data_IF_187495414197
#
_entry.id   IF_187495414197
#
_cell.length_a   1.000
_cell.length_b   1.000
_cell.length_c   1.000
_cell.angle_alpha   90.00
_cell.angle_beta   90.00
_cell.angle_gamma   90.00
#
_symmetry.space_group_name_H-M   'P 1'
#
loop_
_entity.id
_entity.type
_entity.pdbx_description
1 polymer ?
#
# COMPACT_ATOMS: atom_id res chain seq x y z
N UNK A 1 32.91 29.00 4.21
CA UNK A 1 32.43 27.82 5.15
C UNK A 1 31.29 27.46 4.98
N UNK A 2 30.94 26.45 3.65
CA UNK A 2 29.32 26.16 2.82
C UNK A 2 28.97 25.67 4.25
N UNK A 3 27.41 25.88 4.57
CA UNK A 3 26.24 25.83 5.63
C UNK A 3 25.77 24.26 4.96
N UNK A 4 26.68 23.30 5.45
CA UNK A 4 26.32 21.60 5.52
C UNK A 4 24.58 21.69 5.06
N UNK A 5 24.05 21.53 4.31
CA UNK A 5 22.68 21.21 3.94
C UNK A 5 22.07 20.07 5.23
N UNK A 6 20.79 20.34 5.59
CA UNK A 6 20.39 19.33 6.58
C UNK A 6 20.78 17.64 5.44
N UNK A 7 21.09 16.51 6.47
CA UNK A 7 21.36 15.41 6.13
C UNK A 7 20.45 15.07 4.97
N UNK A 8 20.05 14.12 4.37
CA UNK A 8 18.90 13.32 3.40
C UNK A 8 18.31 12.99 4.22
N UNK A 9 17.00 12.51 4.20
CA UNK A 9 16.18 11.46 4.81
C UNK A 9 16.78 10.42 4.66
N UNK A 10 17.20 9.42 4.45
CA UNK A 10 17.57 8.38 3.96
C UNK A 10 18.63 7.92 4.52
N UNK A 11 19.54 8.78 5.29
CA UNK A 11 20.66 8.94 6.53
C UNK A 11 19.70 8.76 7.92
N UNK A 12 18.73 9.12 8.06
CA UNK A 12 18.12 9.39 9.47
C UNK A 12 17.88 7.98 9.91
N UNK A 13 18.36 7.45 11.11
CA UNK A 13 18.37 6.15 11.22
C UNK A 13 16.87 5.79 11.82
N UNK A 14 15.95 7.03 12.18
CA UNK A 14 14.94 7.10 12.52
C UNK A 14 13.66 6.38 11.29
N UNK A 15 14.11 7.25 10.47
CA UNK A 15 13.34 7.13 9.21
C UNK A 15 13.97 5.71 9.46
N UNK A 16 14.81 4.67 9.01
CA UNK A 16 14.84 3.38 8.32
C UNK A 16 14.27 2.72 9.99
N UNK A 17 14.32 3.42 10.97
CA UNK A 17 13.79 2.12 11.63
C UNK A 17 12.14 2.08 12.37
N UNK A 18 11.38 3.47 11.59
CA UNK A 18 10.23 3.39 10.96
C UNK A 18 9.89 2.42 9.92
N UNK A 19 10.22 2.41 8.71
CA UNK A 19 10.25 1.42 7.71
C UNK A 19 10.52 0.27 7.89
N UNK A 20 11.55 -0.15 8.86
CA UNK A 20 11.80 -1.51 9.23
C UNK A 20 10.78 -1.89 10.37
N UNK A 21 10.06 -1.52 11.54
CA UNK A 21 8.98 -2.30 12.35
C UNK A 21 7.80 -1.69 11.67
N UNK A 22 7.52 -1.26 10.39
CA UNK A 22 6.14 -1.12 10.35
C UNK A 22 6.37 -2.18 8.87
N UNK A 23 7.45 -1.98 7.85
CA UNK A 23 7.55 -3.08 7.14
C UNK A 23 7.50 -5.11 7.83
N UNK A 24 8.04 -5.11 8.57
CA UNK A 24 8.01 -6.24 9.93
C UNK A 24 6.38 -6.17 10.06
N UNK A 25 5.65 -5.63 10.38
CA UNK A 25 4.22 -5.95 10.87
C UNK A 25 3.54 -5.97 9.82
N UNK A 26 3.39 -5.35 8.62
CA UNK A 26 2.91 -5.80 6.86
C UNK A 26 3.37 -6.76 6.59
N UNK A 27 4.82 -7.57 6.68
CA UNK A 27 4.98 -9.00 6.71
C UNK A 27 4.12 -9.57 7.21
N UNK A 28 4.09 -9.76 8.45
CA UNK A 28 3.31 -10.53 9.07
C UNK A 28 2.13 -10.57 9.28
N UNK A 29 1.46 -9.49 9.13
CA UNK A 29 -0.56 -9.44 8.79
C UNK A 29 -0.59 -10.33 7.48
N UNK A 30 0.15 -9.92 6.29
CA UNK A 30 0.53 -10.56 5.10
C UNK A 30 0.54 -11.92 5.06
N UNK A 31 1.33 -12.58 6.18
CA UNK A 31 1.92 -13.90 6.33
C UNK A 31 0.91 -14.72 6.94
N UNK A 32 0.27 -13.93 7.91
CA UNK A 32 -0.81 -14.66 8.67
C UNK A 32 -2.19 -14.63 7.77
N UNK A 33 -2.65 -13.64 6.87
CA UNK A 33 -3.87 -13.65 6.12
C UNK A 33 -3.54 -15.20 4.77
N UNK A 34 -2.65 -14.63 4.17
CA UNK A 34 -2.24 -16.15 3.24
C UNK A 34 -2.41 -17.13 3.83
N UNK A 35 -1.75 -17.67 4.92
CA UNK A 35 -1.88 -19.11 5.65
C UNK A 35 -3.48 -19.55 6.18
N UNK A 36 -4.58 -18.33 6.32
CA UNK A 36 -5.44 -18.06 6.98
C UNK A 36 -6.86 -19.09 5.71
N UNK A 37 -6.40 -18.40 4.67
CA UNK A 37 -7.91 -19.47 3.49
C UNK A 37 -6.86 -19.68 2.29
N UNK A 38 -7.33 -20.82 1.82
CA UNK A 38 -6.59 -21.71 1.01
C UNK A 38 -7.26 -21.21 -0.38
N UNK A 39 -6.76 -21.70 -1.63
CA UNK A 39 -7.10 -20.90 -2.92
C UNK A 39 -8.43 -21.44 -3.28
N UNK A 40 -9.37 -20.44 -3.63
CA UNK A 40 -10.54 -21.10 -4.44
C UNK A 40 -10.60 -21.08 -5.61
N UNK A 41 -11.20 -22.44 -6.07
CA UNK A 41 -11.06 -22.73 -7.60
C UNK A 41 -9.92 -22.59 -8.11
N UNK A 42 -8.31 -22.74 -7.25
CA UNK A 42 -7.38 -22.44 -8.03
C UNK A 42 -6.90 -20.98 -7.36
N UNK A 43 -7.29 -20.27 -7.40
CA UNK A 43 -7.16 -18.92 -7.76
C UNK A 43 -6.84 -18.44 -5.88
N UNK A 44 -5.44 -17.83 -5.79
CA UNK A 44 -5.12 -17.14 -5.16
C UNK A 44 -5.80 -16.03 -4.20
N UNK A 45 -6.75 -15.91 -3.82
CA UNK A 45 -7.89 -14.80 -3.68
C UNK A 45 -7.04 -13.69 -2.71
N UNK A 46 -6.62 -14.22 -1.98
CA UNK A 46 -5.80 -13.43 -0.55
C UNK A 46 -5.05 -12.66 -0.94
N UNK A 47 -3.67 -13.19 -2.07
CA UNK A 47 -2.69 -11.74 -2.50
C UNK A 47 -3.28 -10.74 -3.54
N UNK A 48 -4.18 -11.52 -3.87
CA UNK A 48 -5.50 -10.34 -4.74
C UNK A 48 -5.80 -9.36 -3.76
N UNK A 49 -6.25 -9.55 -2.28
CA UNK A 49 -6.62 -8.99 -1.87
C UNK A 49 -5.93 -7.68 -1.22
N UNK A 50 -5.22 -8.36 -0.56
CA UNK A 50 -4.19 -7.70 0.48
C UNK A 50 -3.33 -6.44 -0.77
N UNK A 51 -3.15 -7.06 -1.99
CA UNK A 51 -2.80 -5.52 -3.22
C UNK A 51 -3.61 -4.76 -3.17
N UNK A 52 -5.04 -5.24 -3.37
CA UNK A 52 -6.19 -4.20 -3.81
C UNK A 52 -6.96 -3.08 -2.46
N UNK A 53 -6.72 -3.78 -1.45
CA UNK A 53 -7.01 -2.85 -0.01
C UNK A 53 -5.82 -2.40 0.22
N UNK A 54 -4.54 -2.88 -0.05
CA UNK A 54 -3.02 -1.98 -0.06
C UNK A 54 -3.06 -0.76 -0.36
N UNK A 55 -3.94 -0.85 -1.91
CA UNK A 55 -3.72 0.37 -2.68
C UNK A 55 -4.54 1.18 -2.41
N UNK A 56 -5.81 0.53 -2.19
CA UNK A 56 -7.02 1.57 -1.52
C UNK A 56 -6.64 2.76 -0.27
N UNK A 57 -5.79 1.96 0.98
CA UNK A 57 -4.95 2.75 2.06
C UNK A 57 -4.19 3.50 1.92
N UNK A 58 -3.58 3.12 0.33
CA UNK A 58 -2.03 3.59 0.61
C UNK A 58 -3.12 4.39 -0.10
N UNK A 59 -3.46 4.79 -1.09
CA UNK A 59 -4.05 6.49 -2.10
C UNK A 59 -4.73 6.85 -0.95
N UNK A 60 -5.81 6.95 0.02
CA UNK A 60 -6.26 7.26 1.19
C UNK A 60 -4.93 7.91 2.24
N UNK A 61 -4.35 7.20 2.66
CA UNK A 61 -3.60 7.73 3.10
C UNK A 61 -2.12 9.10 2.49
N UNK A 62 -2.10 8.94 1.44
CA UNK A 62 -0.94 9.78 0.78
C UNK A 62 -1.88 10.79 0.55
N UNK A 63 -3.13 10.84 -0.18
CA UNK A 63 -3.38 12.16 -0.33
C UNK A 63 -4.11 12.89 1.11
N UNK A 64 -4.62 11.97 1.94
CA UNK A 64 -4.53 12.77 3.38
C UNK A 64 -3.52 13.36 4.40
N UNK A 65 -2.89 12.89 3.57
CA UNK A 65 -1.73 13.87 4.56
C UNK A 65 -1.04 15.19 3.80
N UNK A 66 -1.21 14.87 2.10
CA UNK A 66 -0.89 15.73 1.09
C UNK A 66 -2.04 17.30 1.53
N UNK A 67 -3.00 16.54 1.56
CA UNK A 67 -3.91 18.12 2.15
C UNK A 67 -3.79 18.50 3.35
N UNK A 68 -3.48 18.08 4.38
CA UNK A 68 -2.75 18.41 5.54
C UNK A 68 -1.25 19.56 5.65
N UNK A 69 -0.78 19.38 4.31
CA UNK A 69 0.60 20.42 4.82
C UNK A 69 1.87 19.63 4.12
N UNK A 70 3.02 19.99 4.31
CA UNK A 70 4.17 19.53 3.93
C UNK A 70 4.77 18.11 4.60
N UNK A 71 5.36 17.51 3.80
CA UNK A 71 6.19 15.92 4.34
C UNK A 71 6.95 16.28 5.58
N UNK A 72 6.74 16.40 6.32
CA UNK A 72 7.61 16.97 7.73
C UNK A 72 6.81 16.63 8.84
N UNK A 73 7.92 16.64 10.22
CA UNK A 73 7.78 16.14 11.23
C UNK A 73 7.44 14.94 11.08
N UNK A 74 5.64 15.19 11.55
CA UNK A 74 4.62 13.51 12.47
C UNK A 74 4.15 12.90 10.75
N UNK A 75 3.85 14.18 9.93
CA UNK A 75 3.46 13.48 8.53
C UNK A 75 4.00 13.12 8.18
N UNK A 76 5.52 13.21 7.94
CA UNK A 76 6.56 12.35 7.37
C UNK A 76 6.84 10.96 7.78
N UNK A 77 7.12 10.95 9.32
CA UNK A 77 6.92 9.90 10.36
C UNK A 77 5.67 8.99 9.98
N UNK A 78 4.50 8.88 10.13
CA UNK A 78 2.87 8.46 9.70
C UNK A 78 3.41 8.08 7.83
N UNK A 79 4.38 8.91 6.87
CA UNK A 79 3.80 8.42 5.86
C UNK A 79 5.20 7.08 5.15
N UNK A 80 6.23 7.29 6.04
CA UNK A 80 7.43 6.27 6.20
C UNK A 80 6.83 5.16 7.05
N UNK A 81 6.34 5.05 8.21
CA UNK A 81 6.07 3.90 9.00
C UNK A 81 4.75 3.42 8.16
N UNK A 82 3.44 3.87 8.06
CA UNK A 82 2.04 3.46 7.51
C UNK A 82 2.59 3.05 5.85
N UNK A 83 2.55 3.91 5.17
CA UNK A 83 2.71 4.10 3.96
C UNK A 83 3.86 2.87 3.13
N UNK A 84 5.02 3.34 3.28
CA UNK A 84 6.32 2.68 3.12
C UNK A 84 6.80 1.22 3.83
N UNK A 85 7.03 1.73 5.18
CA UNK A 85 6.48 0.55 6.17
C UNK A 85 5.80 -0.89 5.74
N UNK A 86 4.43 -0.08 6.80
CA UNK A 86 3.20 -1.29 7.10
C UNK A 86 2.62 -1.57 5.37
N UNK A 87 1.97 -0.71 4.93
CA UNK A 87 1.13 -1.33 3.28
C UNK A 87 2.51 -1.37 2.45
N UNK A 88 3.82 -0.89 2.35
CA UNK A 88 4.83 -1.95 1.33
C UNK A 88 4.92 -3.28 1.63
N UNK A 89 5.12 -3.59 3.41
CA UNK A 89 5.20 -4.88 3.32
C UNK A 89 4.06 -5.81 3.58
N UNK A 90 2.81 -5.09 3.74
CA UNK A 90 1.46 -5.75 3.57
C UNK A 90 1.02 -6.10 1.53
N UNK A 91 1.82 -5.37 0.94
CA UNK A 91 1.06 -5.68 -0.46
C UNK A 91 2.55 -6.71 -0.75
N UNK A 92 2.61 -7.24 -2.18
CA UNK A 92 3.47 -7.98 -2.98
C UNK A 92 2.96 -8.27 -4.36
N UNK A 93 4.26 -7.93 -4.87
CA UNK A 93 4.29 -8.10 -6.14
C UNK A 93 5.11 -9.78 -6.39
N UNK A 94 5.89 -9.85 -5.65
CA UNK A 94 6.73 -11.11 -5.52
C UNK A 94 5.84 -12.40 -5.28
N UNK A 95 4.67 -12.38 -4.60
CA UNK A 95 3.71 -13.02 -4.35
C UNK A 95 2.78 -13.53 -5.39
N UNK A 96 2.62 -12.16 -6.42
CA UNK A 96 1.44 -11.90 -7.17
C UNK A 96 2.30 -13.05 -8.82
N UNK A 97 3.38 -12.63 -8.57
CA UNK A 97 3.99 -13.19 -9.52
C UNK A 97 4.51 -15.07 -9.88
N UNK A 98 4.60 -15.43 -8.50
CA UNK A 98 4.27 -16.73 -8.10
C UNK A 98 2.97 -17.61 -8.50
N UNK A 99 2.20 -16.96 -7.79
CA UNK A 99 0.35 -17.21 -7.91
C UNK A 99 0.21 -17.29 -9.47
N UNK A 100 0.78 -16.49 -10.37
CA UNK A 100 0.59 -16.18 -11.93
C UNK A 100 1.14 -17.67 -12.66
N UNK A 101 2.63 -17.63 -12.11
CA UNK A 101 3.04 -19.09 -12.56
C UNK A 101 2.83 -20.01 -12.04
N UNK A 102 1.30 -20.34 -11.15
CA UNK A 102 1.00 -21.94 -10.35
C UNK A 102 0.29 -21.79 -11.20
N UNK A 103 -0.67 -20.78 -11.75
CA UNK A 103 -1.71 -20.80 -12.56
C UNK A 103 -1.50 -21.31 -14.00
N UNK A 104 -0.10 -21.05 -14.62
CA UNK A 104 0.17 -21.63 -15.71
C UNK A 104 0.44 -22.69 -15.69
N UNK A 105 1.34 -23.64 -14.78
CA UNK A 105 1.89 -24.35 -14.32
C UNK A 105 0.40 -25.55 -14.59
N UNK A 106 -0.45 -24.83 -13.41
CA UNK A 106 -1.93 -25.58 -13.69
C UNK A 106 -3.04 -25.83 -15.02
N UNK A 107 -1.96 -25.52 -16.22
CA UNK A 107 -2.59 -25.38 -17.73
C UNK A 107 -3.71 -24.13 -17.69
N UNK A 108 -3.83 -23.27 -16.65
CA UNK A 108 -4.83 -22.25 -16.94
C UNK A 108 -3.96 -20.97 -17.18
N UNK A 109 -4.18 -20.99 -18.22
CA UNK A 109 -3.12 -19.57 -18.92
C UNK A 109 -4.32 -18.35 -18.69
N UNK A 110 -5.26 -18.77 -19.36
CA UNK A 110 -6.01 -17.59 -19.44
C UNK A 110 -6.48 -17.33 -18.22
N UNK A 111 -7.20 -17.80 -16.98
CA UNK A 111 -7.21 -17.61 -15.53
C UNK A 111 -5.94 -16.45 -14.78
N UNK A 112 -4.30 -17.60 -15.23
CA UNK A 112 -3.13 -16.53 -15.12
C UNK A 112 -3.37 -15.44 -15.56
N UNK A 113 -3.51 -14.65 -16.78
CA UNK A 113 -3.74 -13.09 -17.44
C UNK A 113 -4.65 -12.65 -16.61
N UNK A 114 -5.57 -12.95 -16.36
CA UNK A 114 -6.85 -12.58 -16.03
C UNK A 114 -6.49 -12.01 -14.42
N UNK A 115 -6.05 -12.93 -13.92
CA UNK A 115 -5.53 -12.75 -12.54
C UNK A 115 -4.79 -11.62 -11.73
N UNK A 116 -3.09 -11.89 -13.19
CA UNK A 116 -2.33 -10.81 -12.81
C UNK A 116 -2.87 -9.56 -13.30
N UNK A 117 -3.79 -9.31 -14.58
CA UNK A 117 -4.70 -7.73 -15.28
C UNK A 117 -5.51 -7.55 -13.93
N UNK A 118 -6.23 -7.93 -13.53
CA UNK A 118 -7.11 -7.84 -12.58
C UNK A 118 -6.73 -7.08 -11.30
N UNK A 119 -5.45 -7.98 -10.85
CA UNK A 119 -5.05 -7.20 -9.60
C UNK A 119 -4.48 -6.30 -9.85
N UNK A 120 -3.92 -5.70 -10.65
CA UNK A 120 -3.10 -4.53 -10.81
C UNK A 120 -4.07 -3.33 -11.55
N UNK A 121 -4.97 -3.75 -12.39
CA UNK A 121 -6.23 -2.69 -13.19
C UNK A 121 -7.18 -2.35 -11.66
N UNK A 122 -7.35 -3.50 -10.90
CA UNK A 122 -8.22 -3.09 -9.56
C UNK A 122 -7.35 -2.37 -8.66
N UNK A 123 -6.45 -2.42 -8.53
CA UNK A 123 -5.28 -2.02 -7.86
C UNK A 123 -5.14 -0.59 -7.89
N UNK A 124 -5.05 0.16 -9.37
CA UNK A 124 -4.87 1.10 -9.25
C UNK A 124 -6.48 1.90 -9.40
N UNK A 125 -7.76 1.38 -9.63
CA UNK A 125 -8.82 1.36 -9.51
C UNK A 125 -8.92 1.73 -7.71
N UNK A 126 -8.35 0.95 -7.15
CA UNK A 126 -8.38 1.37 -5.77
C UNK A 126 -7.68 2.20 -5.32
N UNK A 127 -6.95 2.36 -5.44
CA UNK A 127 -5.81 3.85 -5.21
C UNK A 127 -6.71 4.82 -5.28
N UNK A 128 -7.11 5.13 -6.76
CA UNK A 128 -7.56 6.33 -7.05
C UNK A 128 -9.19 6.52 -6.19
N UNK A 129 -10.08 5.88 -5.80
CA UNK A 129 -11.10 5.61 -4.89
C UNK A 129 -10.54 6.45 -3.46
N UNK A 130 -9.52 5.26 -3.45
CA UNK A 130 -9.01 5.87 -1.89
C UNK A 130 -8.44 7.09 -1.94
N UNK A 131 -7.93 7.93 -2.78
CA UNK A 131 -7.25 9.40 -3.06
C UNK A 131 -9.15 10.33 -2.97
N UNK A 132 -10.10 10.23 -3.70
CA UNK A 132 -11.28 10.57 -3.48
C UNK A 132 -12.06 10.51 -2.65
N UNK A 133 -11.91 9.49 -2.22
CA UNK A 133 -12.93 9.18 -0.33
C UNK A 133 -11.81 10.58 0.37
N UNK A 134 -10.39 9.92 0.59
CA UNK A 134 -9.63 11.17 1.29
C UNK A 134 -9.81 12.83 0.88
N UNK A 135 -10.06 13.20 -0.40
CA UNK A 135 -10.42 14.52 -1.13
C UNK A 135 -11.93 15.07 -0.95
N UNK A 136 -13.08 13.82 -0.60
CA UNK A 136 -14.72 13.81 -0.02
C UNK A 136 -14.36 14.53 1.25
N UNK A 137 -13.77 13.34 2.15
CA UNK A 137 -13.82 13.93 3.19
C UNK A 137 -13.24 15.29 3.75
N UNK A 138 -12.09 15.82 2.96
CA UNK A 138 -11.86 16.73 3.23
C UNK A 138 -12.40 18.04 2.85
N UNK A 139 -13.26 18.45 1.56
CA UNK A 139 -14.02 18.94 1.14
C UNK A 139 -15.63 19.25 2.23
N UNK A 140 -16.08 17.92 2.70
CA UNK A 140 -17.36 17.82 3.99
C UNK A 140 -16.98 18.47 5.28
N UNK A 141 -15.83 18.60 5.52
CA UNK A 141 -15.05 19.58 7.01
C UNK A 141 -14.79 21.01 6.61
N UNK A 142 -14.30 21.35 5.11
CA UNK A 142 -14.06 22.58 4.96
C UNK A 142 -15.38 23.57 5.31
N UNK A 143 -16.73 22.89 4.67
CA UNK A 143 -17.98 23.22 4.41
C UNK A 143 -18.61 23.40 5.58
N UNK A 144 -18.19 22.53 7.10
CA UNK A 144 -18.61 22.59 8.08
C UNK A 144 -17.78 23.75 9.05
N UNK A 145 -16.86 24.50 8.98
CA UNK A 145 -16.01 25.16 9.73
C UNK A 145 -16.36 26.48 9.33
N UNK A 146 -17.16 26.80 7.65
CA UNK A 146 -17.27 28.07 7.02
C UNK A 146 -18.94 28.31 7.60
N UNK A 147 -19.63 27.36 8.83
CA UNK A 147 -20.72 28.18 9.08
C UNK A 147 -20.65 28.00 10.72
#
# INVERSE_FOLDING_TARGET
MAARGPAPVHLHWRSILLVFVGGALGAAVRYLLTLSVPPIAGVPLITFLINVTGAFVLGWLLQSLALRGPDEGRRRDLRLFVGTGILGGYTTYSSLAVDTDGLIAAQSVGLSILYAVATVAVGALASVAGIAVASGVARRRAGRSGR
#
